data_IF_544152937764
#
_entry.id   IF_544152937764
#
_cell.length_a   1.000
_cell.length_b   1.000
_cell.length_c   1.000
_cell.angle_alpha   90.00
_cell.angle_beta   90.00
_cell.angle_gamma   90.00
#
_symmetry.space_group_name_H-M   'P 1'
#
loop_
_entity.id
_entity.type
_entity.pdbx_description
1 polymer ?
#
# COMPACT_ATOMS: atom_id res chain seq x y z
N UNK A 1 3.08 13.34 31.70
CA UNK A 1 3.85 11.70 31.64
C UNK A 1 3.37 11.12 30.33
N UNK A 2 4.64 10.56 30.39
CA UNK A 2 4.28 9.47 29.26
C UNK A 2 4.07 8.21 29.73
N UNK A 3 2.58 7.70 29.11
CA UNK A 3 2.16 6.72 28.84
C UNK A 3 2.81 5.37 28.07
N UNK A 4 3.10 4.23 28.37
CA UNK A 4 3.56 3.55 27.91
C UNK A 4 3.53 2.86 26.38
N UNK A 5 3.90 2.15 25.29
CA UNK A 5 3.16 1.68 24.44
C UNK A 5 2.39 0.76 24.38
N UNK A 6 2.82 -0.42 25.77
CA UNK A 6 1.89 -1.13 26.65
C UNK A 6 0.81 -1.01 27.01
N UNK A 7 0.65 0.15 27.66
CA UNK A 7 -0.75 0.33 28.04
C UNK A 7 -1.69 1.09 27.12
N UNK A 8 -0.92 1.94 25.98
CA UNK A 8 -1.81 1.96 24.79
C UNK A 8 -2.37 1.17 24.06
N UNK A 9 -1.88 0.02 23.69
CA UNK A 9 -1.96 -1.18 23.20
C UNK A 9 -2.94 -2.00 23.35
N UNK A 10 -3.06 -2.22 24.78
CA UNK A 10 -4.09 -2.94 25.81
C UNK A 10 -5.43 -1.87 25.63
N UNK A 11 -5.64 -0.62 25.94
CA UNK A 11 -6.69 -0.07 25.92
C UNK A 11 -7.39 0.27 24.28
N UNK A 12 -6.19 0.13 23.02
CA UNK A 12 -6.46 0.58 21.63
C UNK A 12 -7.44 -1.19 21.06
N UNK A 13 -7.03 -2.79 21.84
CA UNK A 13 -7.23 -3.92 21.86
C UNK A 13 -8.88 -3.46 22.31
N UNK A 14 -8.83 -2.97 23.31
CA UNK A 14 -10.51 -3.17 24.17
C UNK A 14 -11.64 -2.15 23.20
N UNK A 15 -11.28 -1.42 22.04
CA UNK A 15 -11.90 -0.54 21.70
C UNK A 15 -13.06 -1.47 20.56
N UNK A 16 -14.32 -1.21 20.13
CA UNK A 16 -15.09 -1.96 19.38
C UNK A 16 -13.89 -1.78 18.18
N UNK A 17 -14.94 -2.22 16.90
CA UNK A 17 -14.33 -2.93 15.73
C UNK A 17 -13.77 -1.77 14.70
N UNK A 18 -15.33 -0.69 15.00
CA UNK A 18 -15.13 0.43 13.65
C UNK A 18 -13.93 1.54 14.53
N UNK A 19 -14.04 1.43 15.83
CA UNK A 19 -12.86 2.56 16.53
C UNK A 19 -11.39 2.16 16.19
N UNK A 20 -11.40 0.92 16.83
CA UNK A 20 -9.91 0.06 16.58
C UNK A 20 -9.63 0.02 14.84
N UNK A 21 -10.44 0.10 14.11
CA UNK A 21 -10.24 0.33 12.26
C UNK A 21 -9.83 1.58 12.35
N UNK A 22 -10.45 2.69 12.60
CA UNK A 22 -10.44 4.33 12.54
C UNK A 22 -8.82 4.49 13.10
N UNK A 23 -8.56 4.04 14.38
CA UNK A 23 -7.06 4.20 15.14
C UNK A 23 -6.26 3.76 14.18
N UNK A 24 -6.32 2.45 13.57
CA UNK A 24 -5.00 1.57 12.50
C UNK A 24 -4.88 2.47 11.62
N UNK A 25 -6.00 3.29 10.84
CA UNK A 25 -5.59 4.21 9.70
C UNK A 25 -4.98 5.24 10.01
N UNK A 26 -5.11 5.93 11.33
CA UNK A 26 -4.77 7.65 11.61
C UNK A 26 -3.01 6.76 12.26
N UNK A 27 -3.10 5.91 12.71
CA UNK A 27 -1.93 5.26 13.41
C UNK A 27 -0.80 5.61 11.50
N UNK A 28 -1.29 4.39 11.29
CA UNK A 28 -0.89 4.32 9.79
C UNK A 28 -0.26 6.12 9.08
N UNK A 29 -1.19 6.64 8.70
CA UNK A 29 -0.84 8.04 8.57
C UNK A 29 -0.15 8.93 8.71
N UNK A 30 -0.09 8.67 10.24
CA UNK A 30 0.72 9.24 11.04
C UNK A 30 2.28 8.69 10.52
N UNK A 31 2.62 7.79 10.62
CA UNK A 31 3.95 6.70 9.71
C UNK A 31 4.20 7.38 8.53
N UNK A 32 3.59 7.72 7.27
CA UNK A 32 3.53 8.19 6.42
C UNK A 32 3.55 9.37 5.99
N UNK A 33 3.45 10.75 7.32
CA UNK A 33 3.51 11.94 7.35
C UNK A 33 4.98 11.89 8.10
N UNK A 34 5.59 11.28 8.25
CA UNK A 34 6.58 11.43 8.91
C UNK A 34 7.82 10.92 8.14
N UNK A 35 7.77 10.36 7.28
CA UNK A 35 8.84 9.93 6.06
C UNK A 35 8.70 10.97 5.11
N UNK A 36 9.71 12.10 5.42
CA UNK A 36 10.84 12.97 4.80
C UNK A 36 10.75 12.91 3.30
N UNK A 37 10.34 11.62 2.52
CA UNK A 37 10.52 11.35 1.00
C UNK A 37 9.59 12.21 0.31
N UNK A 38 10.06 12.82 0.23
CA UNK A 38 9.77 13.63 -1.27
C UNK A 38 8.47 12.66 -1.79
N UNK A 39 7.23 13.07 -1.68
CA UNK A 39 5.92 12.15 -2.18
C UNK A 39 5.95 12.68 -4.19
N UNK A 40 6.00 13.76 -4.12
CA UNK A 40 6.08 14.66 -5.40
C UNK A 40 7.20 13.65 -6.54
N UNK A 41 8.19 13.14 -5.85
CA UNK A 41 9.65 12.88 -6.37
C UNK A 41 8.99 11.56 -6.72
N UNK A 42 8.50 10.22 -5.26
CA UNK A 42 8.08 9.41 -5.47
C UNK A 42 7.06 8.76 -6.80
N UNK A 43 6.53 9.59 -6.47
CA UNK A 43 5.21 9.99 -7.64
C UNK A 43 5.21 10.47 -9.06
N UNK A 44 6.21 11.04 -9.13
CA UNK A 44 7.32 11.62 -10.57
C UNK A 44 7.68 10.60 -11.12
N UNK A 45 8.66 9.64 -10.20
CA UNK A 45 9.53 8.41 -10.37
C UNK A 45 8.22 6.88 -11.04
N UNK A 46 7.09 6.96 -10.27
CA UNK A 46 6.18 5.81 -10.60
C UNK A 46 5.64 6.45 -11.59
N UNK A 47 4.96 7.78 -11.96
CA UNK A 47 4.53 8.32 -13.54
C UNK A 47 5.70 7.68 -14.72
N UNK A 48 7.08 8.44 -14.51
CA UNK A 48 8.48 7.60 -15.50
C UNK A 48 8.19 6.51 -15.78
N UNK A 49 8.11 5.89 -14.80
CA UNK A 49 8.37 4.09 -14.80
C UNK A 49 7.03 3.45 -15.35
N UNK A 50 6.08 3.90 -15.15
CA UNK A 50 4.64 3.21 -16.03
C UNK A 50 4.79 4.07 -17.12
N UNK A 51 5.37 5.14 -17.76
CA UNK A 51 5.26 5.68 -19.13
C UNK A 51 6.55 4.29 -19.95
N UNK A 52 7.34 4.28 -19.22
CA UNK A 52 8.84 3.72 -19.75
C UNK A 52 8.16 2.13 -19.85
N UNK A 53 7.52 1.48 -18.93
CA UNK A 53 7.20 0.14 -19.21
C UNK A 53 6.37 0.02 -20.60
N UNK A 54 5.35 1.34 -20.71
CA UNK A 54 4.26 0.80 -21.63
C UNK A 54 4.98 1.26 -22.98
N UNK A 55 5.92 2.32 -23.21
CA UNK A 55 6.73 2.00 -24.29
C UNK A 55 7.03 1.02 -24.51
N UNK A 56 8.30 0.43 -23.92
CA UNK A 56 9.04 -0.73 -23.47
C UNK A 56 7.67 -1.61 -24.41
N UNK A 57 6.46 -1.97 -23.70
CA UNK A 57 5.54 -3.12 -24.32
C UNK A 57 5.34 -2.77 -25.91
N UNK A 58 5.13 -1.39 -25.89
CA UNK A 58 4.86 -1.02 -27.66
C UNK A 58 6.02 -1.54 -28.65
N UNK A 59 7.51 -1.15 -28.08
CA UNK A 59 8.78 -1.74 -28.75
C UNK A 59 8.47 -2.88 -28.81
N UNK A 60 7.83 -4.00 -28.30
CA UNK A 60 7.88 -5.59 -27.57
C UNK A 60 9.33 -6.22 -26.59
N UNK A 61 9.69 -5.02 -26.50
CA UNK A 61 10.96 -4.99 -25.01
C UNK A 61 10.28 -5.84 -23.83
N UNK A 62 9.14 -5.79 -23.71
CA UNK A 62 7.92 -6.15 -22.43
C UNK A 62 6.43 -7.18 -23.05
N UNK A 63 7.10 -8.38 -22.47
CA UNK A 63 5.75 -9.62 -22.35
C UNK A 63 4.60 -9.06 -21.48
N UNK A 64 3.24 -8.53 -22.13
CA UNK A 64 2.31 -8.65 -21.22
C UNK A 64 1.65 -10.12 -21.18
N UNK A 65 0.85 -10.31 -19.98
CA UNK A 65 -0.31 -11.41 -19.69
C UNK A 65 -1.01 -11.07 -19.90
N UNK A 66 -2.05 -12.34 -20.47
CA UNK A 66 -3.30 -11.62 -20.39
C UNK A 66 -4.19 -11.59 -19.01
N UNK A 67 -4.76 -10.42 -19.01
CA UNK A 67 -5.87 -9.97 -17.97
C UNK A 67 -6.67 -11.55 -17.92
N UNK A 68 -7.51 -11.78 -18.11
CA UNK A 68 -7.84 -12.94 -18.09
C UNK A 68 -7.05 -14.39 -17.50
N UNK A 69 -5.97 -14.44 -17.80
CA UNK A 69 -4.95 -15.57 -17.39
C UNK A 69 -4.47 -14.69 -15.64
N UNK A 70 -4.24 -14.00 -15.61
CA UNK A 70 -3.83 -13.10 -14.03
C UNK A 70 -4.94 -13.26 -12.92
N UNK A 71 -5.93 -13.36 -13.81
CA UNK A 71 -7.59 -13.19 -12.70
C UNK A 71 -7.56 -14.88 -12.63
N UNK A 72 -7.84 -15.52 -13.63
CA UNK A 72 -7.62 -16.88 -12.99
C UNK A 72 -6.64 -17.47 -12.55
N UNK A 73 -5.47 -17.18 -12.00
CA UNK A 73 -4.43 -17.39 -11.09
C UNK A 73 -5.13 -16.87 -9.97
N UNK A 74 -5.32 -16.08 -9.77
CA UNK A 74 -5.84 -15.38 -8.68
C UNK A 74 -6.69 -16.04 -7.69
N UNK A 75 -7.95 -16.81 -8.61
CA UNK A 75 -9.35 -17.44 -8.32
C UNK A 75 -8.67 -18.88 -7.56
N UNK A 76 -7.53 -19.30 -8.30
CA UNK A 76 -6.86 -20.49 -7.91
C UNK A 76 -6.17 -20.41 -6.83
N UNK A 77 -5.11 -19.58 -6.23
CA UNK A 77 -4.52 -19.19 -4.84
C UNK A 77 -5.28 -19.03 -3.78
N UNK A 78 -6.42 -18.71 -3.78
CA UNK A 78 -8.31 -18.58 -2.31
C UNK A 78 -8.62 -19.98 -2.59
N UNK A 79 -8.16 -20.81 -3.18
CA UNK A 79 -8.55 -22.37 -2.72
C UNK A 79 -7.77 -23.08 -1.77
#
# INVERSE_FOLDING_TARGET
MTISAEVLETEALSLPKEEKTRLIVHLLESLEQRSGSNSQQVEQAWVAEANNRYEAYIRGEEQAILSEDVFKDLKADDR
#
